data_IF_844290137592
#
_entry.id   IF_844290137592
#
_cell.length_a   1.000
_cell.length_b   1.000
_cell.length_c   1.000
_cell.angle_alpha   90.00
_cell.angle_beta   90.00
_cell.angle_gamma   90.00
#
_symmetry.space_group_name_H-M   'P 1'
#
loop_
_entity.id
_entity.type
_entity.pdbx_description
1 polymer ?
#
# COMPACT_ATOMS: atom_id res chain seq x y z
N UNK A 1 8.03 6.73 20.99
CA UNK A 1 8.71 6.37 19.24
C UNK A 1 9.45 7.27 19.20
N UNK A 2 10.99 6.60 18.87
CA UNK A 2 12.45 7.58 18.42
C UNK A 2 11.85 7.66 16.66
N UNK A 3 11.86 8.64 16.31
CA UNK A 3 12.50 8.87 14.70
C UNK A 3 13.70 8.19 13.88
N UNK A 4 13.70 7.23 13.02
CA UNK A 4 14.24 6.30 11.80
C UNK A 4 14.67 6.34 10.89
N UNK A 5 15.38 6.60 10.35
CA UNK A 5 15.64 6.81 9.21
C UNK A 5 15.44 5.43 8.23
N UNK A 6 14.81 4.87 7.33
CA UNK A 6 15.00 3.72 6.42
C UNK A 6 15.15 4.49 4.80
N UNK A 7 16.19 4.07 4.53
CA UNK A 7 16.90 4.35 3.39
C UNK A 7 15.96 3.53 2.12
N UNK A 8 15.04 4.04 1.04
CA UNK A 8 14.56 3.25 0.12
C UNK A 8 15.32 2.76 -1.07
N UNK A 9 15.16 1.79 -1.85
CA UNK A 9 15.98 1.91 -3.32
C UNK A 9 15.39 3.20 -3.97
N UNK A 10 16.07 3.55 -5.02
CA UNK A 10 15.08 4.34 -6.07
C UNK A 10 14.29 3.87 -6.80
N UNK A 11 13.84 2.39 -7.18
CA UNK A 11 12.46 1.87 -7.62
C UNK A 11 11.53 2.44 -6.22
N UNK A 12 11.66 2.05 -5.07
CA UNK A 12 10.75 2.30 -4.13
C UNK A 12 10.17 3.77 -3.79
N UNK A 13 11.14 4.33 -4.07
CA UNK A 13 10.77 5.71 -4.16
C UNK A 13 9.97 6.14 -4.99
N UNK A 14 10.23 6.00 -6.59
CA UNK A 14 9.18 6.48 -7.17
C UNK A 14 7.38 5.59 -7.35
N UNK A 15 7.51 4.70 -6.57
CA UNK A 15 6.25 3.60 -6.26
C UNK A 15 5.51 5.02 -4.99
N UNK A 16 6.34 5.05 -4.59
CA UNK A 16 6.03 5.92 -3.36
C UNK A 16 5.50 7.32 -3.38
N UNK A 17 6.22 7.64 -4.60
CA UNK A 17 6.28 9.29 -4.98
C UNK A 17 4.79 9.18 -6.15
N UNK A 18 4.55 7.73 -7.10
CA UNK A 18 3.13 7.89 -7.56
C UNK A 18 2.01 7.40 -6.44
N UNK A 19 2.44 6.53 -5.41
CA UNK A 19 1.06 6.47 -4.58
C UNK A 19 0.81 7.70 -3.58
N UNK A 20 1.82 8.81 -3.46
CA UNK A 20 1.55 10.17 -2.72
C UNK A 20 0.76 11.03 -3.94
N UNK A 21 1.05 10.86 -4.96
CA UNK A 21 0.40 11.74 -5.84
C UNK A 21 -0.73 11.30 -6.26
N UNK A 22 -1.57 9.75 -5.84
CA UNK A 22 -2.67 9.24 -5.46
C UNK A 22 -3.46 9.70 -4.60
N UNK A 23 -2.87 10.21 -3.45
CA UNK A 23 -3.04 10.55 -2.57
C UNK A 23 -3.67 11.64 -2.15
N UNK A 24 -3.78 12.99 -3.22
CA UNK A 24 -3.89 14.52 -3.25
C UNK A 24 -3.46 15.08 -1.71
N UNK A 25 -4.18 15.80 -1.19
CA UNK A 25 -3.66 16.38 -0.25
C UNK A 25 -3.27 15.75 1.09
N UNK A 26 -3.62 14.76 1.30
CA UNK A 26 -3.88 13.52 2.71
C UNK A 26 -2.14 13.40 3.00
N UNK A 27 -2.03 13.60 4.20
CA UNK A 27 -0.59 13.39 5.03
C UNK A 27 -0.46 11.79 4.77
N UNK A 28 -0.68 11.36 4.10
CA UNK A 28 -0.36 9.66 4.35
C UNK A 28 -0.28 9.26 3.00
N UNK A 29 1.11 8.17 2.50
CA UNK A 29 0.68 7.31 1.45
C UNK A 29 -0.28 6.71 1.09
N UNK A 30 -1.22 6.02 1.71
CA UNK A 30 -2.08 4.93 1.78
C UNK A 30 -3.40 6.01 2.77
N UNK A 31 -4.16 6.89 2.29
CA UNK A 31 -5.32 7.34 3.11
C UNK A 31 -6.41 6.77 3.28
N UNK A 32 -7.49 6.96 4.11
CA UNK A 32 -8.47 5.90 4.31
C UNK A 32 -9.59 6.90 3.27
N UNK A 33 -10.67 5.74 3.00
CA UNK A 33 -11.51 6.22 2.15
C UNK A 33 -12.45 7.19 2.14
N UNK A 34 -12.85 7.70 2.86
CA UNK A 34 -13.53 8.70 3.60
C UNK A 34 -12.77 9.99 4.53
N UNK A 35 -11.53 10.03 5.25
CA UNK A 35 -11.15 10.77 5.67
C UNK A 35 -9.39 10.75 5.57
N UNK A 36 -9.00 11.82 4.37
CA UNK A 36 -7.92 12.08 3.87
C UNK A 36 -6.59 12.47 5.01
N UNK A 37 -6.99 12.49 6.12
CA UNK A 37 -6.35 13.09 6.98
C UNK A 37 -6.31 11.48 7.90
N UNK A 38 -6.73 10.81 7.65
CA UNK A 38 -6.65 9.62 8.17
C UNK A 38 -6.15 8.63 7.36
N UNK A 39 -4.86 7.55 7.52
CA UNK A 39 -4.54 6.37 7.20
C UNK A 39 -5.50 5.39 6.69
N UNK A 40 -5.56 4.66 5.73
CA UNK A 40 -6.56 3.36 5.66
C UNK A 40 -6.02 2.64 6.91
N UNK A 41 -7.33 1.89 7.14
CA UNK A 41 -7.61 0.67 8.31
C UNK A 41 -6.59 -0.91 7.95
N UNK A 42 -6.05 -1.20 9.04
CA UNK A 42 -5.54 -2.48 8.99
C UNK A 42 -6.38 -3.70 7.98
N UNK A 43 -8.11 -3.91 8.70
CA UNK A 43 -8.80 -4.49 7.99
C UNK A 43 -9.33 -4.01 6.50
N UNK A 44 -8.71 -2.97 5.91
CA UNK A 44 -9.13 -2.51 4.37
C UNK A 44 -7.43 -3.19 3.57
N UNK A 45 -6.40 -2.59 4.22
CA UNK A 45 -4.85 -3.21 4.00
C UNK A 45 -4.78 -4.48 3.03
N UNK A 46 -5.54 -5.36 5.06
CA UNK A 46 -5.74 -6.84 4.31
C UNK A 46 -6.26 -6.82 3.69
N UNK A 47 -7.60 -6.92 3.24
CA UNK A 47 -8.81 -6.73 2.08
C UNK A 47 -8.25 -7.07 0.75
N UNK A 48 -6.89 -5.69 0.80
CA UNK A 48 -6.80 -5.22 -0.50
C UNK A 48 -5.51 -6.23 -0.44
N UNK A 49 -4.69 -6.41 0.34
CA UNK A 49 -3.73 -7.76 0.17
C UNK A 49 -4.22 -9.34 -0.33
N UNK A 50 -5.14 -9.49 -0.02
CA UNK A 50 -6.49 -10.64 -0.40
C UNK A 50 -6.65 -10.73 -1.98
N UNK A 51 -7.25 -9.22 -2.47
CA UNK A 51 -8.01 -9.25 -3.53
C UNK A 51 -6.56 -9.02 -4.69
N UNK A 52 -5.76 -8.69 -3.83
CA UNK A 52 -4.77 -8.83 -5.03
C UNK A 52 -3.78 -10.44 -5.69
N UNK A 53 -3.88 -11.19 -4.12
CA UNK A 53 -3.52 -12.82 -4.53
C UNK A 53 -4.84 -13.48 -5.65
N UNK A 54 -6.01 -13.22 -5.42
CA UNK A 54 -7.67 -13.69 -5.69
C UNK A 54 -7.18 -13.05 -7.55
N UNK A 55 -6.69 -11.75 -7.70
CA UNK A 55 -6.54 -11.35 -8.98
C UNK A 55 -6.05 -12.11 -9.58
N UNK A 56 -4.45 -12.32 -9.02
CA UNK A 56 -3.76 -13.02 -9.75
C UNK A 56 -3.65 -14.55 -10.23
N UNK A 57 -4.67 -15.09 -9.28
CA UNK A 57 -4.90 -16.51 -9.40
C UNK A 57 -5.77 -16.57 -10.74
N UNK A 58 -6.63 -15.57 -10.85
CA UNK A 58 -7.67 -15.38 -11.68
C UNK A 58 -6.98 -14.96 -13.03
N UNK A 59 -5.73 -14.21 -13.40
CA UNK A 59 -4.60 -13.79 -14.65
C UNK A 59 -3.95 -14.78 -14.93
N UNK A 60 -3.49 -16.13 -14.10
CA UNK A 60 -2.65 -16.69 -14.08
C UNK A 60 -1.36 -16.21 -14.26
N UNK A 61 -1.59 -15.35 -13.02
CA UNK A 61 0.29 -14.98 -12.90
C UNK A 61 0.89 -15.71 -11.80
N UNK A 62 2.42 -16.04 -12.10
CA UNK A 62 3.08 -16.90 -11.06
C UNK A 62 3.57 -15.92 -9.83
N UNK A 63 2.54 -15.55 -9.01
CA UNK A 63 2.43 -14.93 -7.98
C UNK A 63 2.05 -16.12 -6.94
N UNK A 64 3.33 -16.65 -5.88
CA UNK A 64 2.87 -17.45 -4.48
C UNK A 64 1.27 -16.75 -3.88
N UNK A 65 0.71 -17.47 -3.01
CA UNK A 65 0.04 -17.01 -2.18
C UNK A 65 0.91 -16.44 -1.26
N UNK A 66 0.20 -15.16 -0.39
CA UNK A 66 1.07 -14.15 0.95
C UNK A 66 0.07 -13.66 1.61
N UNK A 67 0.32 -13.24 2.70
CA UNK A 67 -0.22 -12.39 3.51
C UNK A 67 0.55 -11.41 4.17
N UNK A 68 0.15 -10.58 4.58
CA UNK A 68 0.75 -9.16 5.47
C UNK A 68 2.07 -9.34 6.17
N UNK A 69 1.67 -11.17 6.79
CA UNK A 69 2.76 -11.57 7.47
C UNK A 69 3.09 -12.78 7.00
#
# INVERSE_FOLDING_TARGET
KKPHNVYLSRQSLDIMIALKTCAANSRYVLPSRYDADEPMSRATFNRVTAAIVERAKKQDFPLAHFTVH
#
